data_IF_177009299651
#
_entry.id   IF_177009299651
#
_cell.length_a   1.000
_cell.length_b   1.000
_cell.length_c   1.000
_cell.angle_alpha   90.00
_cell.angle_beta   90.00
_cell.angle_gamma   90.00
#
_symmetry.space_group_name_H-M   'P 1'
#
loop_
_entity.id
_entity.type
_entity.pdbx_description
1 polymer ?
#
# COMPACT_ATOMS: atom_id res chain seq x y z
N UNK A 1 -21.13 0.28 32.59
CA UNK A 1 -21.17 1.93 30.93
C UNK A 1 -20.49 1.38 30.68
N UNK A 2 -20.31 1.02 28.98
CA UNK A 2 -19.13 0.49 28.86
C UNK A 2 -19.27 1.47 27.44
N UNK A 3 -17.93 2.62 27.28
CA UNK A 3 -17.56 2.74 26.28
C UNK A 3 -17.61 3.69 25.06
N UNK A 4 -18.91 4.08 24.74
CA UNK A 4 -19.15 5.27 23.80
C UNK A 4 -18.74 6.17 24.48
N UNK A 5 -17.86 6.82 23.97
CA UNK A 5 -17.58 8.47 24.33
C UNK A 5 -19.02 9.16 24.42
N UNK A 6 -19.47 10.31 24.33
CA UNK A 6 -20.05 11.33 24.40
C UNK A 6 -20.72 11.51 22.53
N UNK A 7 -21.36 11.58 22.03
CA UNK A 7 -21.91 12.03 21.04
C UNK A 7 -20.67 12.92 20.48
N UNK A 8 -20.60 14.65 21.29
CA UNK A 8 -19.94 15.11 21.59
C UNK A 8 -17.93 14.73 21.43
N UNK A 9 -17.81 13.90 22.31
CA UNK A 9 -16.47 13.72 22.06
C UNK A 9 -16.15 12.65 20.89
N UNK A 10 -16.64 12.02 20.43
CA UNK A 10 -16.46 11.52 18.64
C UNK A 10 -17.17 12.53 17.64
N UNK A 11 -17.76 13.06 17.61
CA UNK A 11 -17.63 14.32 16.69
C UNK A 11 -16.36 15.09 16.75
N UNK A 12 -15.82 15.43 18.32
CA UNK A 12 -14.67 15.78 17.91
C UNK A 12 -13.15 15.04 17.53
N UNK A 13 -13.39 14.06 17.67
CA UNK A 13 -12.16 12.76 16.98
C UNK A 13 -12.15 12.86 15.78
N UNK A 14 -14.24 12.67 14.91
CA UNK A 14 -13.32 13.17 13.92
C UNK A 14 -12.95 13.89 13.01
N UNK A 15 -13.42 15.28 13.81
CA UNK A 15 -12.72 16.68 13.32
C UNK A 15 -11.33 16.45 13.36
N UNK A 16 -10.19 15.90 14.95
CA UNK A 16 -9.27 16.10 14.57
C UNK A 16 -8.49 15.04 13.28
N UNK A 17 -9.47 13.91 13.06
CA UNK A 17 -8.74 12.95 12.14
C UNK A 17 -9.28 13.62 10.56
N UNK A 18 -10.07 14.63 10.45
CA UNK A 18 -10.30 15.27 9.64
C UNK A 18 -9.34 16.55 9.26
N UNK A 19 -8.51 17.49 10.39
CA UNK A 19 -7.10 17.95 10.60
C UNK A 19 -6.14 17.48 9.67
N UNK A 20 -5.77 16.41 10.75
CA UNK A 20 -4.58 15.71 10.21
C UNK A 20 -4.64 15.54 8.44
N UNK A 21 -5.93 14.76 8.34
CA UNK A 21 -6.22 14.71 6.67
C UNK A 21 -6.10 15.79 6.00
N UNK A 22 -6.51 16.99 6.10
CA UNK A 22 -6.65 18.49 5.73
C UNK A 22 -4.60 18.92 5.46
N UNK A 23 -3.98 18.66 6.44
CA UNK A 23 -2.76 18.50 6.78
C UNK A 23 -2.10 18.05 5.59
N UNK A 24 -1.91 16.78 5.57
CA UNK A 24 -1.08 15.53 4.97
C UNK A 24 -1.52 15.47 3.62
N UNK A 25 -2.41 15.35 3.28
CA UNK A 25 -3.44 14.42 2.28
C UNK A 25 -3.91 15.59 1.16
N UNK A 26 -3.65 17.03 1.00
CA UNK A 26 -4.00 18.05 0.39
C UNK A 26 -5.34 17.70 -0.55
N UNK A 27 -4.32 16.67 -1.48
CA UNK A 27 -5.07 16.19 -2.81
C UNK A 27 -6.31 15.00 -2.31
N UNK A 28 -6.09 14.18 -1.75
CA UNK A 28 -7.39 13.49 -1.02
C UNK A 28 -8.04 14.06 -0.68
N UNK A 29 -7.58 14.43 0.18
CA UNK A 29 -8.58 15.47 0.88
C UNK A 29 -9.82 16.24 0.26
N UNK A 30 -8.97 16.71 -0.65
CA UNK A 30 -10.20 17.54 -1.87
C UNK A 30 -11.14 16.28 -2.90
N UNK A 31 -10.55 14.83 -2.68
CA UNK A 31 -11.07 13.99 -3.43
C UNK A 31 -12.63 13.62 -2.37
N UNK A 32 -12.12 13.67 -1.31
CA UNK A 32 -13.29 12.96 -0.27
C UNK A 32 -14.68 14.26 -0.09
N UNK A 33 -14.32 15.44 -0.76
CA UNK A 33 -15.80 16.03 -1.26
C UNK A 33 -16.51 15.39 -2.09
N UNK A 34 -16.84 14.87 -2.65
CA UNK A 34 -17.50 13.73 -3.51
C UNK A 34 -18.36 12.97 -2.84
N UNK A 35 -17.52 12.49 -1.73
CA UNK A 35 -18.30 11.99 -0.61
C UNK A 35 -19.29 12.65 0.17
N UNK A 36 -20.07 11.26 0.70
CA UNK A 36 -21.14 11.96 1.55
C UNK A 36 -20.98 12.39 2.88
N UNK A 37 -21.29 13.22 3.99
CA UNK A 37 -20.88 13.67 5.11
C UNK A 37 -20.43 12.42 6.32
N UNK A 38 -21.22 11.66 6.23
CA UNK A 38 -20.34 10.39 6.72
C UNK A 38 -19.47 9.60 6.61
N UNK A 39 -19.86 8.99 4.85
CA UNK A 39 -18.14 8.85 4.54
C UNK A 39 -16.72 9.29 4.66
N UNK A 40 -17.33 10.87 4.07
CA UNK A 40 -16.30 11.62 4.22
C UNK A 40 -15.30 11.56 5.79
N UNK A 41 -16.41 11.70 6.55
CA UNK A 41 -15.89 11.53 8.13
C UNK A 41 -14.97 10.07 8.48
N UNK A 42 -15.47 8.92 7.51
CA UNK A 42 -15.13 7.90 7.56
C UNK A 42 -13.65 8.06 7.49
N UNK A 43 -13.72 8.54 5.92
CA UNK A 43 -12.17 8.40 4.83
C UNK A 43 -11.03 9.13 6.12
N UNK A 44 -11.45 10.01 6.32
CA UNK A 44 -10.64 11.12 7.35
C UNK A 44 -10.25 9.87 8.47
N UNK A 45 -10.69 9.13 9.04
CA UNK A 45 -10.95 8.53 9.94
C UNK A 45 -9.68 7.66 9.60
N UNK A 46 -9.85 6.29 8.64
CA UNK A 46 -8.68 5.71 7.88
C UNK A 46 -7.61 6.59 7.40
N UNK A 47 -7.71 8.06 6.98
CA UNK A 47 -6.19 8.08 6.94
C UNK A 47 -5.20 8.93 7.60
N UNK A 48 -6.07 9.04 9.36
CA UNK A 48 -5.21 9.61 9.79
C UNK A 48 -4.88 8.64 10.49
N UNK A 49 -5.35 7.20 10.49
CA UNK A 49 -4.36 6.42 11.38
C UNK A 49 -3.51 5.88 10.13
N UNK A 50 -3.73 5.55 8.91
CA UNK A 50 -2.57 5.32 8.09
C UNK A 50 -1.37 6.34 8.11
N UNK A 51 -1.93 7.48 8.05
CA UNK A 51 -0.53 8.76 8.47
C UNK A 51 -0.16 8.44 9.94
N UNK A 52 -0.63 7.96 10.99
CA UNK A 52 -0.14 7.79 12.38
C UNK A 52 0.85 6.24 12.44
N UNK A 53 0.74 5.37 11.56
CA UNK A 53 1.57 3.93 11.31
C UNK A 53 2.74 5.41 9.91
N UNK A 54 1.83 5.43 9.10
CA UNK A 54 3.40 6.22 8.26
C UNK A 54 4.35 6.93 8.84
N UNK A 55 3.64 7.71 9.88
CA UNK A 55 4.77 8.14 10.37
C UNK A 55 6.00 7.94 11.85
N UNK A 56 5.08 6.64 11.78
CA UNK A 56 6.24 5.88 12.67
C UNK A 56 7.46 4.87 11.56
N UNK A 57 6.75 4.72 10.70
CA UNK A 57 8.03 3.70 9.55
C UNK A 57 9.08 5.14 8.71
N UNK A 58 8.31 5.96 8.66
CA UNK A 58 9.04 7.05 8.24
C UNK A 58 10.53 7.40 8.86
N UNK A 59 10.20 7.76 10.20
CA UNK A 59 11.11 7.72 10.93
C UNK A 59 12.11 6.96 11.34
N UNK A 60 11.81 5.42 11.53
CA UNK A 60 13.02 4.18 11.48
C UNK A 60 13.95 4.84 9.81
N UNK A 61 13.20 4.77 9.12
CA UNK A 61 13.48 5.39 7.80
C UNK A 61 14.45 6.28 7.77
N UNK A 62 14.58 7.37 7.98
CA UNK A 62 14.75 8.84 8.47
C UNK A 62 16.49 8.01 9.29
N UNK A 63 16.42 7.38 10.44
CA UNK A 63 17.73 7.07 10.70
C UNK A 63 18.31 6.21 9.90
N UNK A 64 17.97 5.14 9.35
CA UNK A 64 19.16 4.46 7.98
C UNK A 64 19.59 5.39 7.30
N UNK A 65 19.34 6.60 6.52
CA UNK A 65 19.28 7.24 5.61
C UNK A 65 21.13 8.04 6.36
N UNK A 66 21.13 8.07 7.15
CA UNK A 66 22.55 8.46 8.08
C UNK A 66 23.40 7.33 7.69
N UNK A 67 23.32 6.22 7.86
CA UNK A 67 24.13 4.40 7.44
C UNK A 67 24.25 4.41 6.64
N UNK A 68 23.05 4.35 5.64
CA UNK A 68 23.26 3.47 4.24
C UNK A 68 23.57 3.00 2.81
N UNK A 69 24.25 4.10 3.32
CA UNK A 69 24.71 4.67 1.37
C UNK A 69 26.58 4.95 1.45
N UNK A 70 27.03 5.50 2.34
CA UNK A 70 28.44 5.50 3.06
C UNK A 70 29.81 4.52 2.75
N UNK A 71 28.70 3.30 3.14
CA UNK A 71 29.56 2.26 2.98
C UNK A 71 30.14 1.67 1.72
N UNK A 72 29.90 1.67 0.85
CA UNK A 72 30.19 1.40 -0.50
C UNK A 72 30.97 2.29 -1.41
N UNK A 73 31.11 3.26 -0.77
CA UNK A 73 32.20 4.44 -1.55
C UNK A 73 33.63 4.76 -0.97
N UNK A 74 33.43 4.37 0.47
CA UNK A 74 34.87 3.98 0.92
C UNK A 74 36.33 3.64 1.14
N UNK A 75 36.29 2.93 0.01
CA UNK A 75 37.09 2.29 -0.39
C UNK A 75 38.65 2.83 -1.74
N UNK A 76 38.41 4.07 -1.73
CA UNK A 76 39.40 4.66 -2.53
C UNK A 76 39.38 6.55 -2.69
N UNK A 77 40.36 6.58 -1.14
CA UNK A 77 40.65 8.05 -1.35
C UNK A 77 41.58 8.08 0.08
N UNK A 78 42.38 6.94 0.43
CA UNK A 78 43.60 7.45 1.59
C UNK A 78 44.47 7.79 1.25
N UNK A 79 44.84 8.98 0.55
CA UNK A 79 46.29 9.20 0.22
C UNK A 79 46.38 10.85 -0.13
N UNK A 80 46.97 11.71 0.82
CA UNK A 80 46.94 13.12 0.91
C UNK A 80 45.61 13.84 1.51
N UNK A 81 45.92 14.29 2.68
CA UNK A 81 47.03 14.85 3.68
C UNK A 81 46.64 15.22 5.25
N UNK A 82 47.46 15.13 5.58
CA UNK A 82 48.20 15.51 7.20
C UNK A 82 47.77 16.94 7.61
N UNK A 83 47.02 17.05 8.71
CA UNK A 83 47.35 18.31 9.74
C UNK A 83 45.88 19.33 10.89
N UNK A 84 46.34 18.66 11.56
CA UNK A 84 45.80 19.76 12.67
C UNK A 84 44.00 20.37 12.63
N UNK A 85 43.59 19.86 14.08
CA UNK A 85 43.19 20.66 15.17
C UNK A 85 41.90 21.82 15.33
N UNK A 86 41.08 21.21 15.74
CA UNK A 86 40.28 21.75 17.03
C UNK A 86 39.03 21.37 16.80
N UNK A 87 38.66 20.94 18.10
CA UNK A 87 37.68 20.76 18.98
C UNK A 87 35.56 21.80 18.53
N UNK A 88 34.90 20.73 18.16
CA UNK A 88 33.62 21.35 18.74
C UNK A 88 32.46 20.05 18.88
N UNK A 89 32.31 19.81 19.42
CA UNK A 89 31.09 18.82 20.51
C UNK A 89 30.18 17.85 19.64
N UNK A 90 30.56 17.19 19.76
CA UNK A 90 29.93 15.48 19.35
C UNK A 90 28.69 15.48 19.78
N UNK A 91 27.30 16.13 19.40
CA UNK A 91 26.33 15.42 19.86
C UNK A 91 26.48 13.90 18.96
N UNK A 92 26.82 13.40 19.59
CA UNK A 92 26.19 11.53 18.84
C UNK A 92 24.78 11.68 18.02
N UNK A 93 25.49 11.43 17.13
CA UNK A 93 24.13 11.09 16.27
C UNK A 93 23.02 9.91 17.34
N UNK A 94 21.95 9.98 16.99
CA UNK A 94 21.33 8.58 17.92
C UNK A 94 21.41 7.38 16.91
N UNK A 95 21.53 6.64 18.14
CA UNK A 95 22.08 4.82 17.65
C UNK A 95 21.14 4.27 17.02
N UNK A 96 21.29 3.93 15.36
CA UNK A 96 20.16 3.94 14.48
C UNK A 96 19.57 2.66 15.02
N UNK A 97 20.37 2.03 15.79
CA UNK A 97 19.98 0.61 15.94
C UNK A 97 18.44 0.80 17.17
N UNK A 98 19.07 1.60 17.62
CA UNK A 98 17.67 2.17 18.98
C UNK A 98 16.59 3.26 18.39
N UNK A 99 16.14 3.87 17.68
CA UNK A 99 15.58 4.52 16.55
C UNK A 99 14.77 3.40 15.44
N UNK A 100 15.12 2.46 14.97
CA UNK A 100 14.90 1.05 14.68
C UNK A 100 13.77 0.25 15.22
N UNK A 101 14.51 -0.32 16.84
CA UNK A 101 13.86 -1.16 17.56
C UNK A 101 13.03 -0.02 18.12
N UNK A 102 12.37 1.24 18.35
CA UNK A 102 11.29 1.97 18.96
C UNK A 102 10.47 2.15 18.06
N UNK A 103 10.51 2.17 16.78
CA UNK A 103 9.55 2.39 15.81
C UNK A 103 8.71 0.78 15.92
N UNK A 104 9.67 -0.58 15.50
CA UNK A 104 8.77 -1.70 15.65
C UNK A 104 8.30 -2.05 17.15
N UNK A 105 8.46 -1.37 18.24
CA UNK A 105 7.85 -1.39 19.31
C UNK A 105 6.81 -0.56 19.44
N UNK A 106 6.71 0.45 18.73
CA UNK A 106 5.68 1.82 18.60
C UNK A 106 4.68 1.28 17.55
N UNK A 107 4.61 0.42 16.42
CA UNK A 107 4.06 -0.23 15.49
C UNK A 107 3.28 -1.38 16.68
N UNK A 108 3.95 -2.51 17.34
CA UNK A 108 3.21 -3.37 18.26
C UNK A 108 2.42 -3.01 19.21
N UNK A 109 2.75 -1.10 20.18
CA UNK A 109 2.13 -0.69 20.72
C UNK A 109 0.60 -0.52 20.23
N UNK A 110 0.67 0.15 18.95
CA UNK A 110 -0.44 0.73 17.95
C UNK A 110 -1.23 -0.38 17.41
N UNK A 111 -0.60 -1.78 17.34
CA UNK A 111 -1.32 -3.22 17.23
C UNK A 111 -2.33 -3.80 18.27
N UNK A 112 -1.38 -3.58 19.46
CA UNK A 112 -2.24 -3.84 20.80
C UNK A 112 -3.11 -3.15 21.22
N UNK A 113 -2.95 -1.46 21.11
CA UNK A 113 -3.96 -0.48 21.55
C UNK A 113 -5.44 -0.67 20.49
N UNK A 114 -5.10 -1.04 19.57
CA UNK A 114 -6.33 -1.03 18.50
C UNK A 114 -7.14 -2.49 18.47
N UNK A 115 -6.46 -3.86 19.08
CA UNK A 115 -6.82 -4.99 19.18
C UNK A 115 -7.89 -4.94 20.57
N UNK A 116 -6.63 -4.21 21.40
CA UNK A 116 -7.90 -4.22 22.67
C UNK A 116 -9.04 -3.04 22.65
N UNK A 117 -8.93 -2.10 21.96
CA UNK A 117 -10.25 -0.97 21.84
C UNK A 117 -11.33 -2.22 20.56
N UNK A 118 -10.81 -2.79 19.88
CA UNK A 118 -11.60 -3.99 18.79
C UNK A 118 -12.51 -4.59 19.38
N UNK A 119 -11.34 -5.09 20.75
CA UNK A 119 -12.16 -6.35 21.62
C UNK A 119 -13.38 -5.71 22.91
N UNK A 120 -12.86 -4.61 23.37
CA UNK A 120 -14.13 -3.87 23.82
C UNK A 120 -15.06 -3.52 23.71
N UNK A 121 -15.23 -3.06 22.17
CA UNK A 121 -15.92 -2.67 21.47
C UNK A 121 -16.85 -3.87 20.92
N UNK A 122 -16.56 -5.20 20.89
CA UNK A 122 -16.75 -6.53 20.82
C UNK A 122 -17.03 -6.77 19.02
N UNK A 123 -15.65 -6.04 18.60
CA UNK A 123 -15.73 -6.26 17.28
C UNK A 123 -14.56 -7.09 16.86
N UNK A 124 -14.22 -7.83 17.98
CA UNK A 124 -13.02 -8.85 17.96
C UNK A 124 -13.78 -10.26 18.83
N UNK A 125 -13.76 -11.60 18.10
CA UNK A 125 -13.41 -12.76 18.32
C UNK A 125 -12.10 -13.11 18.96
N UNK A 126 -12.24 -13.69 20.39
CA UNK A 126 -10.96 -14.12 21.48
C UNK A 126 -10.09 -14.84 20.69
N UNK A 127 -9.96 -15.14 19.27
CA UNK A 127 -8.87 -16.22 18.94
C UNK A 127 -8.67 -15.89 17.52
N UNK A 128 -9.08 -15.00 17.10
CA UNK A 128 -8.43 -14.52 15.24
C UNK A 128 -7.53 -13.49 14.84
N UNK A 129 -7.02 -13.03 16.10
CA UNK A 129 -5.88 -12.08 16.26
C UNK A 129 -4.35 -12.39 16.83
N UNK A 130 -3.91 -13.16 16.41
CA UNK A 130 -2.68 -13.69 16.39
C UNK A 130 -1.57 -12.36 15.81
N UNK A 131 -0.62 -11.41 16.34
CA UNK A 131 0.21 -10.92 16.30
C UNK A 131 1.46 -11.41 15.79
N UNK A 132 1.90 -11.58 14.26
CA UNK A 132 3.28 -12.20 13.60
C UNK A 132 4.23 -11.55 15.26
N UNK A 133 5.19 -12.27 15.83
CA UNK A 133 6.13 -12.00 15.84
C UNK A 133 6.85 -10.99 17.15
N UNK A 134 5.06 -10.72 18.19
CA UNK A 134 5.24 -9.85 19.33
C UNK A 134 6.79 -10.19 19.89
N UNK A 135 7.72 -9.66 20.28
CA UNK A 135 9.02 -9.56 20.94
C UNK A 135 8.77 -9.08 22.30
N UNK A 136 8.44 -10.26 23.13
CA UNK A 136 8.12 -10.61 24.83
C UNK A 136 9.27 -9.50 25.57
N UNK A 137 9.97 -8.32 25.26
CA UNK A 137 10.57 -7.55 25.79
C UNK A 137 9.51 -6.49 26.44
N UNK A 138 9.23 -6.29 27.54
CA UNK A 138 9.11 -5.59 28.49
C UNK A 138 10.14 -4.49 28.94
N UNK A 139 10.05 -3.56 28.21
CA UNK A 139 11.32 -2.52 28.49
C UNK A 139 9.63 -1.51 28.73
N UNK A 140 10.10 -0.76 30.11
CA UNK A 140 9.48 0.48 30.68
C UNK A 140 10.05 1.92 29.49
N UNK A 141 9.76 1.84 28.36
CA UNK A 141 9.83 3.12 27.35
C UNK A 141 8.41 3.96 27.62
N UNK A 142 8.71 5.03 28.80
CA UNK A 142 7.71 5.76 29.46
C UNK A 142 6.01 5.52 28.46
N UNK A 143 5.10 6.37 28.79
CA UNK A 143 3.64 6.49 29.15
C UNK A 143 3.53 7.32 27.52
N UNK A 144 3.93 7.11 26.82
CA UNK A 144 3.86 7.92 25.10
C UNK A 144 3.04 6.83 24.51
N UNK A 145 1.59 7.65 24.10
CA UNK A 145 0.17 7.05 23.58
C UNK A 145 0.80 6.43 22.07
N UNK A 146 0.80 5.50 21.30
CA UNK A 146 1.16 5.25 20.21
C UNK A 146 0.56 6.10 19.13
N UNK A 147 -0.93 5.23 19.19
CA UNK A 147 -1.77 6.34 18.84
C UNK A 147 -2.68 6.88 19.31
N UNK A 148 -2.88 8.09 18.82
CA UNK A 148 -3.43 9.69 19.68
C UNK A 148 -5.11 8.85 19.62
N UNK A 149 -6.00 9.40 21.01
CA UNK A 149 -6.68 8.59 21.46
C UNK A 149 -8.03 9.18 20.71
N UNK A 150 -8.14 10.35 20.25
CA UNK A 150 -9.29 11.17 19.04
C UNK A 150 -9.31 9.94 18.10
N UNK A 151 -7.98 9.81 17.40
CA UNK A 151 -8.00 8.83 15.72
C UNK A 151 -8.46 7.26 16.23
N UNK A 152 -8.02 7.04 17.36
CA UNK A 152 -8.16 5.27 17.95
C UNK A 152 -9.71 5.35 18.01
N UNK A 153 -10.48 6.60 18.86
CA UNK A 153 -11.64 6.28 18.83
C UNK A 153 -12.25 6.30 17.43
N UNK A 154 -12.63 7.40 16.66
CA UNK A 154 -13.25 7.48 15.65
C UNK A 154 -12.94 6.38 14.62
N UNK A 155 -11.36 5.52 14.47
CA UNK A 155 -11.18 4.83 13.84
C UNK A 155 -11.88 3.77 14.15
N UNK A 156 -12.46 3.37 15.63
CA UNK A 156 -13.12 2.55 16.29
C UNK A 156 -14.93 2.36 15.67
N UNK A 157 -15.19 3.25 15.69
CA UNK A 157 -16.20 3.90 15.37
C UNK A 157 -16.88 3.64 14.00
N UNK A 158 -15.69 4.05 13.16
CA UNK A 158 -15.55 3.71 11.48
C UNK A 158 -16.17 2.07 11.26
N UNK A 159 -14.87 1.56 11.97
CA UNK A 159 -14.77 0.16 11.81
C UNK A 159 -16.26 -0.70 11.90
N UNK A 160 -16.88 -0.14 13.49
CA UNK A 160 -18.65 -0.81 13.64
C UNK A 160 -19.19 -0.35 12.79
N UNK A 161 -19.60 1.14 12.33
CA UNK A 161 -20.58 1.69 11.73
C UNK A 161 -20.59 0.70 10.11
N UNK A 162 -19.61 0.65 9.43
CA UNK A 162 -19.17 0.13 7.98
C UNK A 162 -18.65 -1.57 8.19
N UNK A 163 -19.16 -2.29 9.41
CA UNK A 163 -18.01 -3.43 9.32
C UNK A 163 -17.48 -3.59 8.56
N UNK A 164 -16.23 -3.23 8.86
CA UNK A 164 -14.83 -3.49 8.46
C UNK A 164 -13.78 -4.57 8.80
N UNK A 165 -13.90 -5.57 8.02
CA UNK A 165 -13.13 -6.75 8.86
C UNK A 165 -11.59 -6.05 9.47
N UNK A 166 -11.34 -6.33 10.78
CA UNK A 166 -10.41 -5.99 11.41
C UNK A 166 -9.24 -6.32 10.82
N UNK A 167 -8.90 -7.90 10.27
CA UNK A 167 -7.62 -8.48 9.61
C UNK A 167 -7.45 -7.50 8.58
N UNK A 168 -7.80 -6.64 8.29
CA UNK A 168 -7.47 -5.68 6.69
C UNK A 168 -6.69 -4.81 7.45
N UNK A 169 -6.65 -4.16 8.91
CA UNK A 169 -5.53 -3.58 9.78
C UNK A 169 -4.23 -4.10 10.31
N UNK A 170 -4.65 -5.84 10.67
CA UNK A 170 -3.80 -6.85 10.71
C UNK A 170 -2.97 -6.82 9.94
N UNK A 171 -3.21 -7.38 8.57
CA UNK A 171 -2.62 -7.34 7.67
C UNK A 171 -1.23 -6.01 6.76
N UNK A 172 -2.09 -4.95 7.00
CA UNK A 172 -1.94 -3.87 6.91
C UNK A 172 -0.29 -3.47 8.05
N UNK A 173 -0.63 -3.51 9.10
CA UNK A 173 0.19 -3.18 10.20
C UNK A 173 1.09 -4.52 9.72
N UNK A 174 1.12 -5.55 9.45
CA UNK A 174 2.35 -6.35 9.42
C UNK A 174 3.19 -6.06 7.68
N UNK A 175 2.34 -5.60 7.07
CA UNK A 175 3.75 -4.90 5.54
C UNK A 175 3.96 -3.83 6.56
N UNK A 176 3.59 -3.10 7.57
CA UNK A 176 4.36 -1.58 7.69
C UNK A 176 5.59 -2.59 8.30
N UNK A 177 5.38 -3.57 9.26
CA UNK A 177 6.88 -3.96 9.98
C UNK A 177 7.92 -4.87 9.19
N UNK A 178 7.42 -5.09 7.87
CA UNK A 178 8.34 -5.18 6.89
C UNK A 178 9.02 -4.48 6.26
N UNK A 179 8.86 -3.09 6.75
CA UNK A 179 9.76 -1.56 6.40
C UNK A 179 10.38 -1.54 7.60
N UNK A 180 10.03 -1.86 8.85
CA UNK A 180 11.05 -1.77 9.56
C UNK A 180 12.24 -2.23 9.88
N UNK A 181 13.11 -1.71 9.79
CA UNK A 181 14.31 -2.52 10.52
C UNK A 181 14.59 -2.72 12.12
N UNK A 182 14.78 -3.94 12.28
CA UNK A 182 14.83 -4.11 13.49
C UNK A 182 13.71 -5.16 13.90
N UNK A 183 12.55 -5.16 12.94
CA UNK A 183 11.59 -5.80 12.80
C UNK A 183 11.39 -7.09 12.55
N UNK A 184 10.70 -7.97 13.24
CA UNK A 184 10.81 -9.65 12.42
C UNK A 184 10.51 -10.24 11.21
N UNK A 185 9.84 -9.61 10.76
CA UNK A 185 9.50 -9.06 9.39
C UNK A 185 9.82 -8.06 8.74
N UNK A 186 10.76 -7.41 8.81
CA UNK A 186 11.64 -6.82 7.89
C UNK A 186 12.03 -7.35 6.71
N UNK A 187 11.70 -6.80 5.47
CA UNK A 187 12.17 -6.92 4.04
C UNK A 187 12.70 -6.00 3.02
N UNK A 188 13.57 -5.77 2.73
CA UNK A 188 13.85 -4.35 1.65
C UNK A 188 14.06 -4.98 0.74
N UNK A 189 14.19 -6.01 0.06
CA UNK A 189 14.20 -7.08 -1.55
C UNK A 189 13.49 -8.02 -1.70
N UNK A 190 12.54 -8.29 -2.78
CA UNK A 190 11.78 -8.98 -3.04
C UNK A 190 12.24 -10.34 -4.19
N UNK A 191 12.42 -11.04 -3.77
CA UNK A 191 12.88 -12.33 -4.89
C UNK A 191 12.16 -12.30 -6.03
N UNK A 192 10.69 -12.47 -5.80
CA UNK A 192 10.00 -12.68 -6.91
C UNK A 192 8.50 -11.58 -6.65
N UNK A 193 7.70 -11.64 -7.73
CA UNK A 193 6.42 -11.09 -8.04
C UNK A 193 5.36 -11.50 -6.87
N UNK A 194 5.34 -12.62 -6.46
CA UNK A 194 4.63 -13.35 -5.10
C UNK A 194 5.38 -12.61 -3.91
N UNK A 195 6.36 -12.79 -3.47
CA UNK A 195 6.58 -11.99 -2.34
C UNK A 195 6.36 -10.94 -2.75
N UNK A 196 6.69 -10.08 -3.39
CA UNK A 196 6.11 -8.48 -3.58
C UNK A 196 4.37 -8.24 -2.85
N UNK A 197 3.70 -9.17 -4.20
CA UNK A 197 2.28 -9.18 -3.79
C UNK A 197 2.10 -9.86 -3.02
N UNK A 198 2.63 -10.05 -1.71
CA UNK A 198 2.38 -10.50 -0.50
C UNK A 198 2.71 -9.15 0.57
N UNK A 199 3.32 -7.92 0.45
CA UNK A 199 3.68 -6.85 0.82
C UNK A 199 2.62 -6.18 0.50
N UNK A 200 2.04 -6.36 -0.87
CA UNK A 200 1.06 -5.15 -1.51
C UNK A 200 -0.24 -5.56 -0.76
N UNK A 201 -0.32 -6.82 -0.71
CA UNK A 201 -1.38 -7.21 0.46
C UNK A 201 -1.66 -6.46 1.43
N UNK A 202 -0.77 -6.18 2.51
CA UNK A 202 -0.72 -5.63 3.41
C UNK A 202 -0.96 -3.90 3.19
N UNK A 203 -0.38 -3.56 1.86
CA UNK A 203 0.38 -2.30 2.17
C UNK A 203 -0.81 -1.02 1.20
N UNK A 204 -1.46 -1.67 0.12
CA UNK A 204 -2.83 -1.31 -0.69
C UNK A 204 -3.83 -1.92 -0.59
N UNK A 205 -3.67 -3.27 -1.18
CA UNK A 205 -4.70 -4.13 -1.10
C UNK A 205 -5.72 -4.01 0.01
N UNK A 206 -5.43 -4.12 1.61
CA UNK A 206 -6.14 -3.95 2.06
C UNK A 206 -6.42 -2.86 2.35
N UNK A 207 -6.09 -1.44 2.40
CA UNK A 207 -6.40 -0.29 2.35
C UNK A 207 -7.70 -0.36 1.80
N UNK A 208 -7.72 -0.46 0.24
CA UNK A 208 -8.85 -0.48 -0.67
C UNK A 208 -9.74 -1.43 -0.08
N UNK A 209 -9.50 -2.35 0.68
CA UNK A 209 -11.00 -3.58 1.64
C UNK A 209 -11.09 -2.60 2.55
N UNK A 210 -10.81 -1.88 3.38
CA UNK A 210 -11.17 -0.81 4.61
C UNK A 210 -12.09 0.19 3.48
N UNK A 211 -11.77 1.07 2.88
CA UNK A 211 -12.22 1.64 2.03
C UNK A 211 -13.96 1.26 1.73
N UNK A 212 -14.04 0.35 0.98
CA UNK A 212 -15.10 -0.71 0.27
C UNK A 212 -16.10 -0.57 0.74
N UNK A 213 -16.33 -0.89 2.14
CA UNK A 213 -17.61 -0.46 2.76
C UNK A 213 -18.18 0.60 3.08
N UNK A 214 -16.96 1.64 3.40
CA UNK A 214 -17.31 3.25 3.21
C UNK A 214 -17.97 3.76 2.32
N UNK A 215 -17.11 3.38 0.70
CA UNK A 215 -17.88 3.95 -0.54
C UNK A 215 -19.20 3.12 -1.10
N UNK A 216 -19.22 2.04 -0.47
CA UNK A 216 -20.59 1.18 -0.75
C UNK A 216 -20.24 0.94 -1.97
N UNK A 217 -21.37 -0.57 -2.30
CA UNK A 217 -21.53 -1.29 -3.46
C UNK A 217 -22.99 -1.28 -4.17
N UNK A 218 -23.26 -2.06 -5.37
CA UNK A 218 -24.82 -2.27 -5.59
C UNK A 218 -24.69 -3.75 -5.62
N UNK A 219 -23.42 -4.22 -5.74
CA UNK A 219 -23.31 -5.91 -5.32
C UNK A 219 -22.79 -6.62 -3.99
N UNK A 220 -23.42 -7.69 -3.63
CA UNK A 220 -22.67 -7.91 -2.26
C UNK A 220 -21.20 -7.22 -2.25
N UNK A 221 -20.47 -6.96 -1.27
CA UNK A 221 -19.41 -6.99 -0.89
C UNK A 221 -18.07 -7.28 -1.35
N UNK A 222 -18.41 -8.96 -0.96
CA UNK A 222 -17.52 -10.04 -1.68
C UNK A 222 -17.17 -10.02 -3.05
N UNK A 223 -18.60 -9.69 -3.79
CA UNK A 223 -18.09 -9.35 -5.23
C UNK A 223 -17.17 -8.27 -6.09
N UNK A 224 -17.25 -7.27 -5.13
CA UNK A 224 -16.18 -6.02 -5.30
C UNK A 224 -14.82 -6.68 -4.85
N UNK A 225 -15.04 -6.94 -3.92
CA UNK A 225 -13.25 -7.42 -3.26
C UNK A 225 -12.47 -7.78 -4.16
N UNK A 226 -12.12 -8.36 -5.52
CA UNK A 226 -11.48 -8.83 -5.37
C UNK A 226 -10.76 -7.60 -6.95
N UNK A 227 -11.56 -6.65 -7.12
CA UNK A 227 -11.17 -5.62 -8.40
C UNK A 227 -11.18 -4.52 -7.27
N UNK A 228 -11.17 -4.55 -6.13
CA UNK A 228 -11.07 -3.18 -4.86
C UNK A 228 -9.51 -3.86 -4.66
N UNK A 229 -9.05 -4.53 -4.54
CA UNK A 229 -7.79 -5.47 -3.85
C UNK A 229 -6.55 -5.00 -5.33
N UNK A 230 -7.27 -5.75 -6.35
CA UNK A 230 -6.14 -5.47 -7.53
C UNK A 230 -6.13 -3.94 -7.86
N UNK A 231 -7.17 -2.62 -7.96
CA UNK A 231 -7.19 -1.10 -7.96
C UNK A 231 -5.67 -1.08 -6.90
N UNK A 232 -6.17 -1.21 -5.90
CA UNK A 232 -4.92 -1.33 -4.65
C UNK A 232 -3.45 -1.02 -5.27
N UNK A 233 -3.63 -2.58 -5.28
CA UNK A 233 -2.20 -3.65 -5.93
C UNK A 233 -1.77 -2.70 -7.42
N UNK A 234 -2.21 -2.15 -8.23
CA UNK A 234 -2.39 -1.45 -9.27
C UNK A 234 -1.45 0.07 -8.80
N UNK A 235 -2.11 0.43 -7.72
CA UNK A 235 -1.59 1.52 -7.20
C UNK A 235 -0.39 1.68 -6.63
N UNK A 236 -0.30 0.66 -6.09
CA UNK A 236 1.56 0.24 -5.39
C UNK A 236 1.78 -0.11 -6.70
N UNK A 237 2.18 -0.76 -7.11
CA UNK A 237 3.20 -0.89 -8.10
C UNK A 237 3.53 0.56 -8.82
N UNK A 238 2.34 1.50 -9.30
CA UNK A 238 2.72 2.46 -9.91
C UNK A 238 3.55 3.59 -8.58
N UNK A 239 3.23 3.08 -7.46
CA UNK A 239 4.31 3.51 -6.98
C UNK A 239 5.67 3.95 -6.68
N UNK A 240 6.04 2.27 -6.77
CA UNK A 240 7.34 1.89 -6.53
C UNK A 240 7.89 2.43 -7.83
N UNK A 241 7.26 2.19 -8.93
CA UNK A 241 7.79 2.52 -10.58
C UNK A 241 8.03 3.65 -10.85
N UNK A 242 7.69 4.48 -10.17
CA UNK A 242 7.81 6.27 -9.84
C UNK A 242 8.73 6.36 -9.14
N UNK A 243 8.94 5.52 -7.71
CA UNK A 243 9.58 6.31 -6.56
C UNK A 243 10.89 5.50 -6.48
N UNK A 244 11.62 4.96 -7.61
CA UNK A 244 12.77 3.75 -7.36
C UNK A 244 13.88 4.66 -7.16
N UNK A 245 14.30 6.21 -7.40
CA UNK A 245 15.41 6.44 -6.74
C UNK A 245 15.11 6.88 -5.18
N UNK A 246 13.56 7.38 -5.05
CA UNK A 246 14.01 7.82 -3.17
C UNK A 246 13.47 6.72 -2.20
N UNK A 247 12.85 5.18 -3.21
CA UNK A 247 12.95 3.73 -2.44
C UNK A 247 14.76 3.44 -2.35
N UNK A 248 15.60 3.58 -3.16
CA UNK A 248 16.93 3.18 -3.37
C UNK A 248 17.91 3.72 -2.45
N UNK A 249 17.27 5.26 -2.27
CA UNK A 249 17.96 6.45 -1.27
C UNK A 249 17.70 5.81 0.43
N UNK A 250 16.56 5.17 0.38
CA UNK A 250 16.07 4.30 1.92
C UNK A 250 16.67 2.99 2.11
N UNK A 251 17.64 2.66 0.94
CA UNK A 251 17.87 1.35 0.70
C UNK A 251 17.09 0.34 0.35
N UNK A 252 15.97 0.53 -0.14
CA UNK A 252 15.18 -0.17 -1.16
C UNK A 252 14.63 -0.62 -2.38
N UNK A 253 14.54 -1.88 -2.38
CA UNK A 253 14.15 -1.98 -3.90
C UNK A 253 12.55 -3.31 -3.52
N UNK A 254 11.74 -2.51 -3.81
CA UNK A 254 10.63 -3.30 -4.31
C UNK A 254 10.45 -4.27 -5.87
N UNK A 255 11.07 -3.59 -6.41
CA UNK A 255 10.69 -4.34 -7.78
C UNK A 255 11.32 -5.93 -7.58
N UNK A 256 10.50 -6.59 -8.29
CA UNK A 256 10.87 -7.90 -8.27
C UNK A 256 12.16 -8.77 -8.69
N UNK A 257 13.20 -9.47 -8.14
CA UNK A 257 14.51 -9.68 -8.11
C UNK A 257 14.67 -10.12 -9.54
N UNK A 258 13.42 -11.81 -9.58
CA UNK A 258 13.65 -12.25 -10.98
C UNK A 258 13.02 -11.54 -12.11
N UNK A 259 12.26 -10.54 -12.14
CA UNK A 259 12.00 -9.58 -12.96
C UNK A 259 12.97 -8.59 -13.34
N UNK A 260 13.61 -8.23 -12.64
CA UNK A 260 14.98 -7.60 -12.80
C UNK A 260 15.91 -8.33 -13.34
N UNK A 261 16.37 -9.38 -13.06
CA UNK A 261 17.26 -10.71 -13.52
C UNK A 261 17.12 -10.54 -14.74
N UNK A 262 15.54 -10.89 -15.14
CA UNK A 262 15.48 -11.35 -16.78
C UNK A 262 15.52 -10.55 -17.45
N UNK A 263 15.98 -9.59 -17.36
CA UNK A 263 16.72 -7.94 -18.23
C UNK A 263 18.40 -7.92 -17.76
N UNK A 264 18.72 -8.79 -17.36
CA UNK A 264 20.68 -8.13 -16.70
C UNK A 264 19.89 -7.05 -15.52
N UNK A 265 19.79 -6.81 -14.79
CA UNK A 265 18.98 -5.71 -14.02
C UNK A 265 19.91 -6.38 -12.53
N UNK A 266 20.53 -6.00 -11.85
CA UNK A 266 20.92 -6.31 -10.11
C UNK A 266 20.70 -4.97 -9.20
N UNK A 267 21.14 -4.88 -8.10
CA UNK A 267 20.84 -3.70 -7.30
C UNK A 267 22.03 -2.70 -7.62
N UNK A 268 23.40 -3.21 -7.70
CA UNK A 268 24.51 -2.74 -8.22
C UNK A 268 24.37 -1.44 -9.64
N UNK A 269 22.98 -2.05 -10.81
CA UNK A 269 23.27 -1.37 -11.94
C UNK A 269 21.88 -0.54 -11.05
N UNK A 270 21.47 -0.26 -10.66
CA UNK A 270 20.46 0.23 -10.02
C UNK A 270 20.92 1.68 -9.23
N UNK A 271 21.84 0.92 -8.54
CA UNK A 271 22.53 2.14 -7.56
C UNK A 271 23.70 2.82 -8.46
N UNK A 272 24.15 2.43 -9.60
CA UNK A 272 24.61 2.96 -10.63
C UNK A 272 24.23 4.01 -11.58
N UNK A 273 22.65 3.32 -11.62
CA UNK A 273 21.72 4.67 -12.46
C UNK A 273 21.09 5.78 -11.55
N UNK A 274 21.33 5.09 -10.15
CA UNK A 274 20.90 6.68 -8.97
C UNK A 274 22.03 7.21 -8.80
N UNK A 275 23.16 7.15 -9.05
CA UNK A 275 24.26 7.81 -8.43
C UNK A 275 24.37 8.73 -10.03
N UNK A 276 24.30 8.08 -11.10
CA UNK A 276 24.62 9.10 -12.69
C UNK A 276 23.34 9.76 -12.70
N UNK A 277 21.78 9.67 -12.34
CA UNK A 277 20.47 9.88 -12.45
C UNK A 277 20.51 9.55 -14.14
N UNK A 278 21.08 8.67 -14.50
CA UNK A 278 20.80 8.13 -16.14
C UNK A 278 20.48 6.26 -15.69
N UNK A 279 19.20 6.24 -16.64
CA UNK A 279 18.42 4.60 -16.98
C UNK A 279 19.13 4.60 -17.67
N UNK A 280 19.94 2.93 -17.72
CA UNK A 280 20.57 2.29 -18.30
C UNK A 280 19.39 1.57 -19.24
N UNK A 281 19.88 1.36 -20.41
CA UNK A 281 18.77 0.57 -21.60
C UNK A 281 18.12 -0.78 -20.59
N UNK A 282 19.14 -1.15 -19.95
CA UNK A 282 18.46 -2.72 -20.06
C UNK A 282 17.39 -2.55 -18.37
N UNK A 283 17.60 -1.03 -17.91
CA UNK A 283 16.51 -1.18 -16.62
C UNK A 283 15.11 -0.82 -17.31
N UNK A 284 16.01 0.29 -18.21
CA UNK A 284 14.27 1.41 -19.08
C UNK A 284 13.55 -0.29 -19.69
N UNK A 285 14.13 -1.00 -20.26
CA UNK A 285 13.44 -2.49 -20.59
C UNK A 285 12.73 -2.95 -19.70
N UNK A 286 13.47 -3.33 -18.23
CA UNK A 286 12.32 -4.03 -17.24
C UNK A 286 11.41 -2.73 -16.40
N UNK A 287 11.69 -1.89 -16.64
CA UNK A 287 10.42 -0.50 -16.04
C UNK A 287 9.35 -1.10 -17.10
N UNK A 288 9.80 -1.17 -18.45
CA UNK A 288 8.85 -1.45 -19.72
C UNK A 288 7.91 -2.61 -19.40
N UNK A 289 8.51 -3.63 -19.25
CA UNK A 289 7.84 -4.75 -18.72
C UNK A 289 6.84 -4.92 -17.22
N UNK A 290 7.68 -4.08 -16.60
CA UNK A 290 6.62 -3.96 -15.21
C UNK A 290 5.22 -2.82 -15.37
N UNK A 291 5.75 -2.41 -16.19
CA UNK A 291 4.28 -0.97 -16.57
C UNK A 291 3.43 -1.74 -17.16
N UNK A 292 4.08 -2.34 -18.49
CA UNK A 292 2.53 -3.55 -19.11
C UNK A 292 2.18 -4.18 -18.12
N UNK A 293 2.75 -4.87 -17.20
CA UNK A 293 2.18 -5.77 -16.27
C UNK A 293 1.08 -4.99 -15.16
N UNK A 294 1.40 -4.07 -14.90
CA UNK A 294 0.81 -3.46 -13.80
C UNK A 294 -0.54 -2.86 -14.74
N UNK A 295 -0.12 -2.01 -16.23
CA UNK A 295 -1.20 -1.74 -16.84
C UNK A 295 -2.79 -3.30 -17.45
N UNK A 296 -2.11 -4.39 -17.19
CA UNK A 296 -2.71 -5.39 -17.04
C UNK A 296 -3.63 -5.60 -15.39
N UNK A 297 -2.80 -5.67 -14.45
CA UNK A 297 -3.91 -5.30 -13.12
C UNK A 297 -4.63 -3.87 -13.61
N UNK A 298 -4.30 -2.63 -14.19
CA UNK A 298 -5.43 -2.02 -14.21
C UNK A 298 -6.84 -2.92 -15.03
N UNK A 299 -6.32 -3.05 -15.82
CA UNK A 299 -7.28 -3.55 -16.46
C UNK A 299 -8.06 -4.54 -16.02
N UNK A 300 -7.71 -5.33 -15.10
CA UNK A 300 -8.68 -6.24 -14.40
C UNK A 300 -9.46 -5.71 -13.59
N UNK A 301 -8.93 -4.60 -12.84
CA UNK A 301 -9.64 -3.92 -11.90
C UNK A 301 -10.90 -2.86 -12.19
N UNK A 302 -10.58 -2.28 -13.21
CA UNK A 302 -11.40 -0.72 -13.72
C UNK A 302 -12.56 -1.37 -13.93
N UNK A 303 -13.10 -2.64 -14.46
CA UNK A 303 -14.75 -3.23 -14.14
C UNK A 303 -14.96 -3.20 -13.03
N UNK A 304 -14.73 -3.24 -11.85
CA UNK A 304 -15.02 -3.74 -10.47
C UNK A 304 -15.36 -1.92 -10.13
N UNK A 305 -15.02 -0.69 -10.70
CA UNK A 305 -15.71 0.60 -10.26
C UNK A 305 -17.11 0.53 -10.60
N UNK A 306 -17.42 -0.45 -11.25
CA UNK A 306 -19.10 -0.49 -12.14
C UNK A 306 -19.33 -1.29 -10.77
N UNK A 307 -19.19 -1.42 -9.89
CA UNK A 307 -19.64 -2.62 -8.65
C UNK A 307 -19.64 -1.40 -7.80
N UNK A 308 -19.15 -0.45 -7.13
CA UNK A 308 -19.83 0.70 -6.66
C UNK A 308 -20.81 1.74 -6.52
N UNK A 309 -21.66 2.00 -5.43
CA UNK A 309 -22.45 3.16 -5.92
C UNK A 309 -21.89 4.34 -6.91
N UNK A 310 -22.89 4.22 -7.66
CA UNK A 310 -22.99 5.28 -8.58
C UNK A 310 -22.55 6.70 -8.42
N UNK A 311 -22.73 7.35 -7.61
CA UNK A 311 -22.26 8.66 -6.37
C UNK A 311 -20.69 8.63 -6.23
N UNK A 312 -19.89 7.35 -6.13
CA UNK A 312 -18.54 7.68 -5.88
C UNK A 312 -17.92 6.95 -6.91
N UNK A 313 -18.53 6.35 -7.78
CA UNK A 313 -17.73 5.40 -9.28
C UNK A 313 -16.87 7.03 -9.73
N UNK A 314 -17.41 8.38 -10.03
CA UNK A 314 -16.30 9.74 -10.91
C UNK A 314 -15.34 9.34 -10.15
N UNK A 315 -15.37 9.89 -8.54
CA UNK A 315 -14.05 9.89 -7.99
C UNK A 315 -13.37 8.96 -7.55
N UNK A 316 -13.55 7.41 -8.11
CA UNK A 316 -12.52 6.52 -7.94
C UNK A 316 -11.91 6.01 -9.76
N UNK A 317 -13.01 6.38 -10.13
CA UNK A 317 -12.25 6.49 -11.66
C UNK A 317 -11.60 7.63 -12.19
N UNK A 318 -11.52 9.02 -11.48
CA UNK A 318 -10.77 10.37 -11.52
C UNK A 318 -8.94 9.60 -11.38
N UNK A 319 -9.38 8.90 -10.22
CA UNK A 319 -8.17 8.32 -9.12
C UNK A 319 -7.38 7.41 -9.76
N UNK A 320 -8.60 6.28 -10.67
CA UNK A 320 -7.30 5.33 -11.14
C UNK A 320 -7.04 5.42 -12.37
N UNK A 321 -8.11 6.96 -13.84
CA UNK A 321 -7.28 7.50 -14.48
C UNK A 321 -5.63 8.55 -14.22
N UNK A 322 -6.11 9.18 -13.07
CA UNK A 322 -4.31 9.71 -12.85
C UNK A 322 -3.60 8.87 -12.27
N UNK A 323 -3.60 7.97 -11.31
CA UNK A 323 -2.99 6.77 -11.28
C UNK A 323 -2.00 5.69 -12.02
N UNK A 324 -2.86 5.55 -13.05
CA UNK A 324 -2.74 4.71 -14.35
C UNK A 324 -1.96 6.41 -15.30
N UNK A 325 -1.93 7.25 -14.97
CA UNK A 325 -1.66 8.58 -16.04
C UNK A 325 0.10 8.82 -15.78
N UNK A 326 0.56 8.34 -14.54
CA UNK A 326 1.85 8.51 -13.90
C UNK A 326 2.77 7.43 -14.92
N UNK A 327 1.92 6.03 -15.02
CA UNK A 327 2.87 5.12 -16.06
C UNK A 327 3.17 6.24 -17.72
N UNK A 328 2.25 6.42 -18.41
CA UNK A 328 2.59 7.47 -19.36
C UNK A 328 3.53 8.22 -18.55
N UNK A 329 3.27 9.08 -17.74
CA UNK A 329 4.65 10.22 -17.16
C UNK A 329 5.86 9.63 -17.29
N UNK A 330 6.31 8.34 -16.88
CA UNK A 330 7.23 7.72 -16.95
C UNK A 330 8.06 7.46 -18.12
N UNK A 331 6.51 6.91 -19.16
CA UNK A 331 7.32 6.60 -20.55
C UNK A 331 7.76 8.53 -21.33
N UNK A 332 6.87 8.79 -21.22
CA UNK A 332 7.34 10.04 -21.76
C UNK A 332 8.41 10.62 -21.57
N UNK A 333 8.59 10.54 -20.26
CA UNK A 333 9.86 11.15 -19.73
C UNK A 333 11.30 10.29 -20.00
N UNK A 334 11.20 8.86 -20.80
CA UNK A 334 11.79 7.88 -20.99
C UNK A 334 12.70 7.13 -20.24
N UNK A 335 11.85 6.95 -19.04
CA UNK A 335 11.91 6.35 -18.33
C UNK A 335 12.88 6.91 -16.92
N UNK A 336 13.30 8.13 -17.01
CA UNK A 336 13.86 9.19 -16.18
C UNK A 336 13.88 8.85 -14.94
N UNK A 337 13.53 7.70 -14.18
CA UNK A 337 12.75 7.31 -12.67
C UNK A 337 14.18 7.65 -11.96
N UNK A 338 15.16 7.62 -11.96
CA UNK A 338 16.73 8.27 -10.93
C UNK A 338 16.95 9.67 -11.17
N UNK A 339 16.24 10.43 -12.27
CA UNK A 339 16.54 12.20 -12.13
C UNK A 339 15.23 12.22 -11.43
N UNK A 340 14.21 12.03 -12.17
CA UNK A 340 13.06 13.12 -11.35
C UNK A 340 11.39 11.89 -11.11
N UNK A 341 11.03 12.21 -10.44
CA UNK A 341 9.74 11.94 -10.00
C UNK A 341 8.65 12.23 -10.95
N UNK A 342 8.21 11.05 -11.71
CA UNK A 342 6.71 11.19 -12.44
C UNK A 342 5.46 11.85 -11.70
N UNK A 343 4.78 12.84 -12.41
CA UNK A 343 3.65 13.16 -11.58
C UNK A 343 2.78 13.72 -12.87
N UNK A 344 1.61 13.41 -12.29
CA UNK A 344 0.65 13.40 -13.54
C UNK A 344 0.47 15.32 -13.61
N UNK A 345 0.61 16.06 -14.06
CA UNK A 345 0.65 17.70 -14.43
C UNK A 345 -0.79 18.32 -14.42
N UNK A 346 -0.59 19.33 -12.85
CA UNK A 346 -2.46 20.19 -12.79
C UNK A 346 -2.92 19.85 -13.72
N UNK A 347 -2.29 20.44 -14.96
CA UNK A 347 -3.85 20.68 -16.32
C UNK A 347 -4.10 19.53 -16.28
N UNK A 348 -3.50 18.44 -17.02
CA UNK A 348 -4.08 17.03 -16.85
C UNK A 348 -5.18 16.25 -15.91
N UNK A 349 -4.87 17.04 -14.64
CA UNK A 349 -5.86 16.31 -13.10
C UNK A 349 -7.29 17.20 -13.34
N UNK A 350 -6.94 18.36 -13.45
CA UNK A 350 -7.90 19.32 -13.82
C UNK A 350 -9.21 18.57 -14.90
N UNK A 351 -8.39 18.83 -16.03
CA UNK A 351 -9.41 17.76 -17.06
C UNK A 351 -9.90 16.91 -17.05
N UNK A 352 -8.82 15.96 -15.99
CA UNK A 352 -9.59 14.43 -15.87
C UNK A 352 -10.78 14.66 -15.20
N UNK A 353 -10.20 15.62 -13.68
CA UNK A 353 -11.58 15.48 -12.73
C UNK A 353 -12.93 16.46 -13.51
N UNK A 354 -12.50 17.02 -14.63
CA UNK A 354 -13.95 17.75 -15.49
C UNK A 354 -14.85 16.75 -15.96
N UNK A 355 -13.92 16.01 -16.56
CA UNK A 355 -14.52 15.16 -17.63
C UNK A 355 -15.28 13.97 -16.71
N UNK A 356 -14.67 13.51 -16.05
CA UNK A 356 -15.29 12.26 -14.98
C UNK A 356 -16.50 12.81 -14.17
N UNK A 357 -16.72 14.27 -13.66
CA UNK A 357 -18.12 14.71 -13.16
C UNK A 357 -19.14 15.28 -14.46
N UNK A 358 -18.15 15.57 -15.90
CA UNK A 358 -19.91 15.66 -16.51
C UNK A 358 -20.28 14.82 -17.09
N UNK A 359 -19.63 13.09 -17.54
CA UNK A 359 -20.29 12.13 -17.48
C UNK A 359 -21.11 11.42 -16.70
N UNK A 360 -20.84 11.81 -14.76
CA UNK A 360 -21.74 11.12 -13.76
C UNK A 360 -22.62 11.99 -14.32
N UNK A 361 -22.63 13.45 -14.44
CA UNK A 361 -23.95 13.68 -14.56
C UNK A 361 -24.89 13.64 -15.86
N UNK A 362 -24.69 12.81 -16.47
CA UNK A 362 -25.18 11.84 -17.96
C UNK A 362 -25.90 11.15 -17.15
N UNK A 363 -27.59 11.46 -17.38
CA UNK A 363 -28.26 9.91 -16.51
C UNK A 363 -28.37 9.17 -17.34
N UNK A 364 -28.33 7.91 -16.54
CA UNK A 364 -28.31 6.22 -17.69
C UNK A 364 -29.30 6.33 -17.87
N UNK A 365 -29.51 6.13 -20.05
CA UNK A 365 -30.51 5.81 -20.30
C UNK A 365 -31.32 4.57 -19.70
N UNK A 366 -32.72 4.48 -19.97
CA UNK A 366 -32.87 3.16 -19.18
C UNK A 366 -32.12 2.17 -20.10
N UNK A 367 -32.18 1.40 -18.88
CA UNK A 367 -32.04 -0.55 -19.76
C UNK A 367 -33.17 -1.10 -19.77
N UNK A 368 -33.63 -0.86 -21.58
CA UNK A 368 -34.80 -1.33 -21.67
C UNK A 368 -34.07 -2.48 -22.53
N UNK A 369 -34.05 -3.72 -22.38
CA UNK A 369 -33.96 -4.94 -23.08
C UNK A 369 -33.79 -6.55 -21.99
N UNK A 370 -34.69 -6.78 -21.78
CA UNK A 370 -34.13 -8.17 -20.93
C UNK A 370 -33.76 -9.05 -21.67
N UNK A 371 -32.51 -9.60 -20.78
CA UNK A 371 -31.31 -10.90 -21.43
C UNK A 371 -32.09 -11.95 -21.62
N UNK A 372 -32.11 -12.47 -22.68
CA UNK A 372 -31.94 -13.80 -23.18
C UNK A 372 -31.39 -14.61 -22.02
N UNK A 373 -32.72 -15.75 -22.12
CA UNK A 373 -32.44 -16.58 -20.63
C UNK A 373 -31.56 -17.87 -21.47
N UNK A 374 -30.45 -18.03 -20.38
CA UNK A 374 -29.29 -19.16 -21.24
C UNK A 374 -30.80 -20.68 -21.27
N UNK A 375 -29.71 -21.02 -22.19
CA UNK A 375 -30.15 -23.11 -22.47
C UNK A 375 -30.30 -23.85 -21.92
N UNK A 376 -30.87 -24.80 -21.21
CA UNK A 376 -30.88 -25.93 -20.84
C UNK A 376 -29.38 -26.81 -20.72
N UNK A 377 -29.24 -27.03 -19.57
CA UNK A 377 -27.87 -27.93 -19.42
C UNK A 377 -28.21 -29.45 -19.93
N UNK A 378 -27.29 -30.30 -20.88
CA UNK A 378 -27.37 -31.23 -20.79
C UNK A 378 -26.66 -32.15 -19.89
N UNK A 379 -27.28 -32.86 -18.99
CA UNK A 379 -26.85 -33.99 -18.12
C UNK A 379 -25.65 -35.04 -19.00
N UNK A 380 -24.70 -35.13 -18.63
CA UNK A 380 -23.88 -36.33 -19.25
C UNK A 380 -23.38 -37.45 -17.76
N UNK A 381 -24.41 -38.14 -17.06
CA UNK A 381 -23.37 -39.32 -16.22
C UNK A 381 -22.70 -40.16 -17.30
N UNK A 382 -21.56 -40.19 -17.28
CA UNK A 382 -20.73 -41.47 -17.56
C UNK A 382 -19.89 -42.04 -16.29
N UNK A 383 -20.00 -43.24 -16.31
CA UNK A 383 -19.22 -43.97 -15.39
C UNK A 383 -17.55 -44.36 -15.68
N UNK A 384 -16.63 -44.57 -14.48
CA UNK A 384 -15.14 -44.56 -14.95
C UNK A 384 -14.94 -45.97 -15.19
N UNK A 385 -14.39 -46.36 -16.42
CA UNK A 385 -13.27 -46.98 -17.22
C UNK A 385 -12.21 -47.31 -16.35
N UNK A 386 -11.51 -48.36 -15.77
CA UNK A 386 -10.41 -48.35 -14.87
C UNK A 386 -9.32 -48.09 -16.38
N UNK A 387 -8.10 -47.76 -15.80
CA UNK A 387 -6.64 -47.12 -16.50
C UNK A 387 -5.82 -48.96 -16.41
N UNK A 388 -5.74 -49.83 -16.88
CA UNK A 388 -4.90 -50.82 -16.96
C UNK A 388 -3.29 -50.46 -16.59
N UNK A 389 -2.97 -50.96 -15.90
CA UNK A 389 -1.08 -50.45 -15.64
C UNK A 389 -0.35 -51.30 -17.01
N UNK A 390 0.70 -50.07 -17.39
CA UNK A 390 1.87 -50.88 -18.56
C UNK A 390 2.57 -51.90 -18.10
N UNK A 391 3.34 -52.80 -18.55
CA UNK A 391 4.10 -53.78 -18.28
C UNK A 391 5.24 -53.16 -19.29
N UNK A 392 6.45 -53.40 -19.26
CA UNK A 392 7.76 -52.82 -19.87
C UNK A 392 8.20 -53.87 -20.80
N UNK A 393 8.47 -53.65 -22.34
CA UNK A 393 9.01 -54.25 -23.09
C UNK A 393 10.71 -54.07 -22.70
N UNK A 394 10.97 -55.47 -22.85
CA UNK A 394 12.66 -55.74 -22.97
C UNK A 394 13.04 -56.67 -24.56
N UNK A 395 14.04 -56.63 -24.46
CA UNK A 395 14.13 -56.41 -26.28
C UNK A 395 14.77 -57.37 -27.34
N UNK A 396 14.64 -57.46 -28.45
CA UNK A 396 15.39 -58.30 -29.45
C UNK A 396 15.27 -59.43 -29.69
N UNK A 397 14.47 -59.80 -31.00
CA UNK A 397 15.00 -60.68 -32.29
C UNK A 397 14.71 -60.28 -33.49
#
# INVERSE_FOLDING_TARGET
MTGRGTDAELAAAYRHCRAIAAEHGRTYFLATRLLSPPQRSAVHALYAFARTVDDVVDCAESTCDAAGFGALGAQRSAAARDRASVRTSSQAAPDSGNADLAAALRLDRIDTQLRTALKDAGLLAEMWWTAAGTTEAETPLAESVAIDTPVLAALVDTVARYSIAPDHFRVFLDAMRMDVPGSPLFRNRYADMGELREYMRGSAAAIGLQLLPILGTVVPVAEAEPAAAALGEAFQLTNFLRDVAEDLDRGRIYLPGDELAAFGVDADLLAHCRRTGRTDPRVRRALAHLIATNRAVYRTAAPGIDLLRPRVRPAIRTAAVLYGGILDEIERHDYAVFDRRATVPTARRLRVAVTELGSGLRRPANPSSPLRAPLPHVSHTAAPRAFGTARPNAPRA
#
